data_IF_494326395390
#
_entry.id   IF_494326395390
#
_cell.length_a   1.000
_cell.length_b   1.000
_cell.length_c   1.000
_cell.angle_alpha   90.00
_cell.angle_beta   90.00
_cell.angle_gamma   90.00
#
_symmetry.space_group_name_H-M   'P 1'
#
loop_
_entity.id
_entity.type
_entity.pdbx_description
1 polymer ?
#
# COMPACT_ATOMS: atom_id res chain seq x y z
N UNK A 1 24.74 -61.61 -27.01
CA UNK A 1 24.91 -61.14 -25.82
C UNK A 1 25.13 -59.68 -26.13
N UNK A 2 23.91 -58.51 -26.10
CA UNK A 2 24.03 -57.31 -26.36
C UNK A 2 22.76 -56.47 -25.61
N UNK A 3 23.24 -56.56 -24.67
CA UNK A 3 21.77 -55.53 -23.65
C UNK A 3 22.01 -54.10 -24.05
N UNK A 4 21.13 -53.44 -24.35
CA UNK A 4 20.88 -51.65 -24.62
C UNK A 4 19.90 -51.93 -23.39
N UNK A 5 20.28 -51.08 -22.78
CA UNK A 5 20.45 -50.61 -21.67
C UNK A 5 19.45 -49.09 -22.08
N UNK A 6 18.29 -48.74 -21.04
CA UNK A 6 16.95 -48.00 -21.37
C UNK A 6 17.75 -47.05 -21.20
N UNK A 7 17.28 -45.52 -21.55
CA UNK A 7 18.19 -44.12 -20.93
C UNK A 7 16.83 -43.61 -21.25
N UNK A 8 15.78 -43.57 -20.20
CA UNK A 8 14.32 -42.68 -20.19
C UNK A 8 15.10 -41.23 -19.59
N UNK A 9 14.72 -40.22 -20.38
CA UNK A 9 15.10 -38.73 -19.71
C UNK A 9 13.96 -38.76 -18.95
N UNK A 10 15.14 -38.68 -17.62
CA UNK A 10 14.22 -38.21 -16.55
C UNK A 10 13.64 -36.41 -16.94
N UNK A 11 13.00 -36.03 -17.34
CA UNK A 11 12.09 -34.68 -17.00
C UNK A 11 12.01 -34.29 -15.70
N UNK A 12 12.93 -33.42 -15.50
CA UNK A 12 12.93 -32.82 -14.57
C UNK A 12 11.62 -31.41 -15.01
N UNK A 13 10.87 -31.48 -14.41
CA UNK A 13 9.31 -30.75 -14.34
C UNK A 13 10.01 -29.92 -13.15
N UNK A 14 10.87 -28.70 -13.27
CA UNK A 14 10.85 -27.57 -12.55
C UNK A 14 9.78 -27.15 -12.08
N UNK A 15 9.14 -27.66 -10.78
CA UNK A 15 8.47 -26.79 -10.48
C UNK A 15 8.52 -25.44 -9.71
N UNK A 16 8.31 -24.28 -10.84
CA UNK A 16 8.15 -23.20 -10.83
C UNK A 16 7.30 -22.88 -9.63
N UNK A 17 8.08 -22.69 -8.70
CA UNK A 17 7.96 -21.92 -7.24
C UNK A 17 8.15 -20.66 -7.57
N UNK A 18 7.38 -20.12 -8.41
CA UNK A 18 7.24 -18.73 -8.59
C UNK A 18 7.00 -17.97 -6.82
N UNK A 19 8.02 -17.29 -6.20
CA UNK A 19 7.86 -16.43 -5.39
C UNK A 19 6.38 -16.51 -4.74
N UNK A 20 6.26 -17.12 -3.30
CA UNK A 20 5.71 -17.06 -2.31
C UNK A 20 5.70 -15.11 -2.03
N UNK A 21 4.83 -13.96 -1.60
CA UNK A 21 4.72 -13.08 -1.07
C UNK A 21 5.86 -11.81 -2.02
N UNK A 22 5.85 -11.72 -3.15
CA UNK A 22 6.13 -10.50 -3.56
C UNK A 22 4.57 -9.59 -3.64
N UNK A 23 4.22 -8.35 -2.83
CA UNK A 23 3.04 -7.60 -2.68
C UNK A 23 2.89 -7.01 -4.19
N UNK A 24 1.70 -7.16 -4.66
CA UNK A 24 1.47 -6.38 -5.62
C UNK A 24 1.98 -5.26 -5.92
N UNK A 25 2.39 -4.34 -6.88
CA UNK A 25 3.35 -3.29 -7.06
C UNK A 25 2.01 -2.34 -7.94
N UNK A 26 2.19 -0.96 -7.85
CA UNK A 26 0.70 -0.11 -7.99
C UNK A 26 2.01 1.29 -8.31
N UNK A 27 1.77 1.74 -9.73
CA UNK A 27 2.05 3.36 -9.63
C UNK A 27 1.69 4.04 -8.61
N UNK A 28 2.18 5.20 -8.00
CA UNK A 28 1.25 5.89 -7.09
C UNK A 28 0.51 6.63 -7.92
N UNK A 29 0.51 7.46 -9.02
CA UNK A 29 -0.08 8.21 -10.05
C UNK A 29 -1.61 7.74 -10.15
N UNK A 30 -1.30 6.70 -10.28
CA UNK A 30 -2.39 5.65 -10.81
C UNK A 30 -3.34 5.35 -10.11
N UNK A 31 -3.39 5.75 -8.46
CA UNK A 31 -4.16 5.48 -7.35
C UNK A 31 -5.53 6.69 -7.38
N UNK A 32 -6.45 6.00 -7.89
CA UNK A 32 -7.52 7.07 -7.68
C UNK A 32 -7.96 7.33 -6.38
N UNK A 33 -8.13 6.54 -5.48
CA UNK A 33 -8.37 7.04 -4.09
C UNK A 33 -8.40 5.78 -3.12
N UNK A 34 -8.12 6.44 -1.93
CA UNK A 34 -7.82 5.08 -0.89
C UNK A 34 -8.75 5.61 0.18
N UNK A 35 -9.44 4.36 0.82
CA UNK A 35 -10.36 3.64 2.33
C UNK A 35 -9.12 3.54 3.03
N UNK A 36 -9.28 4.28 4.04
CA UNK A 36 -8.61 3.94 5.11
C UNK A 36 -9.71 3.98 6.67
N UNK A 37 -8.81 3.12 7.54
CA UNK A 37 -9.79 2.43 8.61
C UNK A 37 -8.88 2.23 9.75
N UNK A 38 -9.53 2.70 10.83
CA UNK A 38 -9.17 2.88 12.33
C UNK A 38 -8.12 1.75 12.79
N UNK A 39 -9.09 0.68 12.75
CA UNK A 39 -8.60 -0.58 12.84
C UNK A 39 -7.87 -1.48 12.64
N UNK A 40 -7.31 -1.08 11.12
CA UNK A 40 -7.29 -2.17 10.26
C UNK A 40 -5.02 -1.25 9.81
N UNK A 41 -4.19 -2.21 9.68
CA UNK A 41 -3.37 -2.37 9.30
C UNK A 41 -3.02 -2.15 8.05
N UNK A 42 -1.40 -1.28 7.51
CA UNK A 42 -0.95 -1.43 6.76
C UNK A 42 -0.56 -2.95 5.73
N UNK A 43 -0.31 -3.30 4.61
CA UNK A 43 0.54 -3.89 4.19
C UNK A 43 2.30 -3.28 4.57
N UNK A 44 3.07 -4.39 4.31
CA UNK A 44 4.46 -3.68 4.41
C UNK A 44 5.36 -5.22 3.77
N UNK A 45 6.07 -4.63 3.45
CA UNK A 45 7.72 -5.51 2.63
C UNK A 45 8.83 -4.94 3.64
N UNK A 46 9.62 -3.81 3.46
CA UNK A 46 10.67 -3.18 4.07
C UNK A 46 10.51 -2.67 5.53
N UNK A 47 9.31 -2.02 5.56
CA UNK A 47 9.02 -1.67 6.78
C UNK A 47 8.09 -2.42 7.87
N UNK A 48 8.13 -2.03 8.97
CA UNK A 48 6.97 -2.28 9.54
C UNK A 48 5.54 -1.98 9.39
N UNK A 49 4.46 -3.10 9.64
CA UNK A 49 2.99 -2.53 9.39
C UNK A 49 2.75 -1.54 10.11
N UNK A 50 1.66 -0.52 10.17
CA UNK A 50 1.36 0.34 10.85
C UNK A 50 -0.34 0.66 10.81
N UNK A 51 -0.56 1.48 11.34
CA UNK A 51 -2.20 1.81 11.38
C UNK A 51 -2.54 2.68 10.17
N UNK A 52 -3.59 2.05 9.36
CA UNK A 52 -3.95 3.01 8.18
C UNK A 52 -4.60 4.37 8.71
N UNK A 53 -4.75 4.46 9.75
CA UNK A 53 -5.32 6.23 10.20
C UNK A 53 -4.39 6.13 11.64
N UNK A 54 -4.02 7.69 11.23
CA UNK A 54 -3.36 8.36 12.72
C UNK A 54 -3.70 9.50 13.20
N UNK A 55 -4.10 9.39 14.29
CA UNK A 55 -4.40 10.95 14.83
C UNK A 55 -3.25 11.28 15.26
N UNK A 56 -2.22 12.46 14.73
CA UNK A 56 -0.85 12.82 15.28
C UNK A 56 -1.09 14.35 16.19
N UNK A 57 -2.14 14.94 16.17
CA UNK A 57 -2.41 16.34 16.88
C UNK A 57 -3.84 16.76 16.50
N UNK A 58 -3.58 18.12 17.05
CA UNK A 58 -4.98 19.15 16.36
C UNK A 58 -6.02 19.18 18.13
N UNK A 59 -6.77 20.05 18.39
CA UNK A 59 -7.34 20.35 19.40
C UNK A 59 -8.43 19.60 19.68
N UNK A 60 -8.93 18.12 18.48
CA UNK A 60 -9.62 17.53 18.85
C UNK A 60 -9.10 16.12 19.11
N UNK A 61 -7.96 16.21 19.02
CA UNK A 61 -7.35 14.99 19.66
C UNK A 61 -8.37 14.26 21.02
N UNK A 62 -8.29 13.29 20.54
CA UNK A 62 -8.87 12.32 22.03
C UNK A 62 -10.35 12.47 22.45
N UNK A 63 -10.83 13.56 21.56
CA UNK A 63 -11.97 13.66 21.56
C UNK A 63 -13.43 12.69 20.62
N UNK A 64 -12.31 12.95 19.67
CA UNK A 64 -13.14 12.19 18.69
C UNK A 64 -12.30 11.54 17.66
N UNK A 65 -12.70 10.08 17.68
CA UNK A 65 -11.11 9.62 16.97
C UNK A 65 -12.02 9.03 14.92
N UNK A 66 -11.55 9.37 13.69
CA UNK A 66 -11.84 8.93 13.12
C UNK A 66 -12.02 7.45 11.99
N UNK A 67 -13.31 7.02 11.69
CA UNK A 67 -13.42 5.44 12.05
C UNK A 67 -12.59 5.33 10.26
N UNK A 68 -13.51 5.87 9.44
CA UNK A 68 -13.16 5.36 8.24
C UNK A 68 -12.78 7.28 7.05
N UNK A 69 -11.96 7.17 6.67
CA UNK A 69 -11.41 7.90 5.79
C UNK A 69 -10.97 7.97 4.57
N UNK A 70 -12.10 8.80 3.62
CA UNK A 70 -11.64 8.88 2.17
C UNK A 70 -10.78 9.59 1.60
N UNK A 71 -9.74 9.15 0.96
CA UNK A 71 -8.66 10.42 -0.17
C UNK A 71 -9.03 10.06 -1.71
N UNK A 72 -8.57 11.09 -1.78
CA UNK A 72 -9.16 10.94 -3.25
C UNK A 72 -8.01 11.77 -3.97
N UNK A 73 -7.04 11.00 -5.35
CA UNK A 73 -5.64 12.03 -5.79
C UNK A 73 -6.25 12.80 -6.32
N UNK A 74 -6.03 13.76 -6.14
CA UNK A 74 -6.06 15.52 -7.07
C UNK A 74 -5.21 15.74 -7.75
N UNK A 75 -4.52 14.99 -7.99
CA UNK A 75 -3.42 15.49 -9.36
C UNK A 75 -2.06 15.20 -8.51
N UNK A 76 -0.57 15.73 -9.74
CA UNK A 76 0.49 16.05 -9.35
C UNK A 76 0.42 17.72 -9.17
N UNK A 77 1.66 18.37 -8.40
CA UNK A 77 2.18 19.29 -7.82
C UNK A 77 3.30 19.71 -8.70
N UNK A 78 4.36 19.49 -7.86
CA UNK A 78 5.91 19.91 -9.09
C UNK A 78 6.43 18.58 -10.14
N UNK A 79 5.69 17.55 -10.01
CA UNK A 79 6.35 16.39 -10.26
C UNK A 79 5.18 15.51 -10.77
N UNK A 80 5.70 14.42 -11.40
CA UNK A 80 4.35 12.89 -11.38
C UNK A 80 4.35 12.46 -10.40
N UNK A 81 5.34 12.48 -9.02
CA UNK A 81 5.29 11.33 -8.21
C UNK A 81 4.92 12.45 -6.99
N UNK A 82 4.97 13.35 -6.86
CA UNK A 82 3.88 14.55 -5.67
C UNK A 82 2.72 14.58 -6.04
N UNK A 83 1.77 13.39 -5.84
CA UNK A 83 0.57 13.66 -5.63
C UNK A 83 0.00 14.14 -4.53
N UNK A 84 -0.95 15.05 -4.30
CA UNK A 84 -2.13 15.71 -3.73
C UNK A 84 -3.11 14.91 -3.78
N UNK A 85 -3.02 14.85 -2.30
CA UNK A 85 -4.53 13.70 -1.92
C UNK A 85 -5.67 15.11 -1.26
N UNK A 86 -6.71 14.52 -1.87
CA UNK A 86 -7.95 15.20 -0.60
C UNK A 86 -8.67 14.10 0.09
N UNK A 87 -8.63 14.35 1.18
CA UNK A 87 -9.23 13.63 2.28
C UNK A 87 -10.44 14.21 2.79
N UNK A 88 -11.69 13.18 2.96
CA UNK A 88 -12.70 13.69 3.73
C UNK A 88 -13.16 12.31 5.38
N UNK A 89 -13.80 12.56 6.06
CA UNK A 89 -14.11 12.10 6.60
C UNK A 89 -15.61 12.42 7.25
N UNK A 90 -16.18 11.25 8.01
CA UNK A 90 -17.65 12.05 8.40
C UNK A 90 -17.25 12.51 9.81
N UNK A 91 -17.56 13.71 10.32
CA UNK A 91 -17.31 13.98 12.36
C UNK A 91 -18.51 14.86 12.10
N UNK A 92 -18.88 14.62 13.36
CA UNK A 92 -19.62 15.90 14.24
C UNK A 92 -19.30 17.63 13.47
N UNK A 93 -20.56 17.90 13.86
CA UNK A 93 -20.33 19.70 13.11
C UNK A 93 -19.64 20.19 13.94
N UNK A 94 -18.64 19.59 15.45
CA UNK A 94 -17.71 20.81 16.32
C UNK A 94 -16.80 20.35 16.30
N UNK A 95 -16.28 19.25 14.74
CA UNK A 95 -14.75 18.95 14.53
C UNK A 95 -14.70 19.12 13.48
N UNK A 96 -13.36 19.59 12.82
CA UNK A 96 -13.10 19.39 11.17
C UNK A 96 -11.55 18.68 10.98
N UNK A 97 -10.89 18.06 9.90
CA UNK A 97 -10.00 17.68 9.61
C UNK A 97 -9.19 18.90 9.96
N UNK A 98 -7.72 18.76 10.68
CA UNK A 98 -6.69 20.09 10.01
C UNK A 98 -6.16 19.53 8.99
N UNK A 99 -4.82 19.46 8.69
CA UNK A 99 -4.01 19.07 7.87
C UNK A 99 -3.87 17.31 7.91
N UNK A 100 -3.53 16.74 6.70
CA UNK A 100 -3.69 15.44 6.40
C UNK A 100 -2.57 14.84 5.56
N UNK A 101 -2.09 13.66 5.88
CA UNK A 101 -0.85 13.88 5.31
C UNK A 101 -1.50 12.21 4.80
N UNK A 102 -0.96 12.13 3.42
CA UNK A 102 -0.75 10.19 2.73
C UNK A 102 0.63 9.80 2.88
N UNK A 103 1.12 9.06 3.17
CA UNK A 103 2.22 8.30 2.90
C UNK A 103 2.12 6.68 2.70
N UNK A 104 2.41 6.06 1.51
CA UNK A 104 2.50 5.40 1.00
C UNK A 104 4.47 4.42 1.08
N UNK A 105 4.40 2.94 1.27
CA UNK A 105 5.59 2.42 1.33
C UNK A 105 6.07 2.31 -0.08
N UNK A 106 7.16 2.73 -0.72
CA UNK A 106 7.85 2.86 -1.86
C UNK A 106 8.22 1.32 -1.98
N UNK A 107 7.95 1.01 -3.42
CA UNK A 107 8.21 -0.47 -3.74
C UNK A 107 9.51 -0.84 -3.40
N UNK A 108 10.11 -0.88 -4.48
CA UNK A 108 11.43 -1.45 -4.39
C UNK A 108 13.04 -0.28 -3.52
N UNK A 109 12.17 0.80 -3.20
CA UNK A 109 12.94 1.88 -2.32
C UNK A 109 12.58 3.75 -1.98
N UNK A 110 12.62 4.00 -0.77
CA UNK A 110 11.59 5.00 -0.03
C UNK A 110 10.67 5.40 -1.12
N UNK A 111 11.34 6.53 -2.15
CA UNK A 111 10.98 7.26 -3.43
C UNK A 111 10.54 6.96 -4.23
N UNK A 112 10.53 5.75 -4.69
CA UNK A 112 9.99 4.90 -5.94
C UNK A 112 8.83 5.51 -6.32
N UNK A 113 8.70 5.67 -7.75
CA UNK A 113 6.95 5.78 -8.11
C UNK A 113 6.01 5.11 -7.99
N UNK A 114 6.43 3.52 -8.05
CA UNK A 114 5.68 2.49 -7.44
C UNK A 114 5.69 2.44 -6.11
N UNK A 115 4.53 1.59 -5.73
CA UNK A 115 3.97 1.32 -4.26
C UNK A 115 3.71 -0.08 -3.98
N UNK A 116 3.89 -0.34 -2.73
CA UNK A 116 3.37 -1.66 -2.47
C UNK A 116 1.79 -1.21 -2.49
N UNK A 117 1.12 -2.25 -2.88
CA UNK A 117 -0.72 -2.34 -2.91
C UNK A 117 -0.87 -2.75 -1.16
N UNK A 118 -1.71 -1.91 -0.95
CA UNK A 118 -2.19 -1.65 0.77
C UNK A 118 -1.41 -1.46 1.66
N UNK A 119 -0.31 -0.35 1.12
CA UNK A 119 0.85 0.02 2.20
C UNK A 119 0.20 1.37 2.70
#
# INVERSE_FOLDING_TARGET
>A
MRLLSLLCPALFAASGAEALRSGAKVKLSNVQSLTLRKDLRTSHRRVESIPQLKCIGGSGRGYYEVDVMRCKNAGADYDENNIQWTCTASLPEEFKLGSTDVICEGYDYPEDPYILKGS
#
